data_IF_794704935357
#
_entry.id   IF_794704935357
#
_cell.length_a   1.000
_cell.length_b   1.000
_cell.length_c   1.000
_cell.angle_alpha   90.00
_cell.angle_beta   90.00
_cell.angle_gamma   90.00
#
_symmetry.space_group_name_H-M   'P 1'
#
loop_
_entity.id
_entity.type
_entity.pdbx_description
1 polymer ?
#
# COMPACT_ATOMS: atom_id res chain seq x y z
N UNK A 1 16.13 -2.68 3.01
CA UNK A 1 16.61 -1.36 2.74
C UNK A 1 17.20 -0.49 1.62
N UNK A 2 17.50 -1.34 0.58
CA UNK A 2 17.45 -0.85 -0.73
C UNK A 2 16.59 -1.04 -1.93
N UNK A 3 15.83 -2.49 -1.84
CA UNK A 3 14.50 -3.09 -2.48
C UNK A 3 13.29 -1.89 -1.85
N UNK A 4 13.61 -1.67 -1.21
CA UNK A 4 12.44 -1.21 -0.20
C UNK A 4 12.22 0.48 -0.63
N UNK A 5 13.41 1.03 -0.64
CA UNK A 5 13.34 2.53 -1.11
C UNK A 5 13.29 2.67 -2.32
N UNK A 6 13.78 1.42 -3.70
CA UNK A 6 13.23 1.74 -4.77
C UNK A 6 11.81 1.39 -5.02
N UNK A 7 11.12 0.43 -4.21
CA UNK A 7 9.39 0.51 -4.72
C UNK A 7 9.21 1.63 -4.21
N UNK A 8 9.79 2.47 -2.91
CA UNK A 8 9.06 3.19 -2.26
C UNK A 8 9.21 4.53 -3.72
N UNK A 9 10.17 4.78 -3.81
CA UNK A 9 10.26 5.98 -4.68
C UNK A 9 9.34 5.82 -5.72
N UNK A 10 9.42 4.67 -6.69
CA UNK A 10 8.38 4.55 -7.98
C UNK A 10 6.71 4.50 -7.63
N UNK A 11 6.54 4.04 -5.62
CA UNK A 11 4.75 4.70 -5.67
C UNK A 11 4.94 5.96 -5.09
N UNK A 12 6.03 7.20 -4.70
CA UNK A 12 5.48 8.02 -4.66
C UNK A 12 5.75 8.86 -5.66
N UNK A 13 6.70 8.59 -6.56
CA UNK A 13 6.72 9.07 -8.02
C UNK A 13 5.59 9.02 -8.91
N UNK A 14 5.14 8.04 -8.63
CA UNK A 14 2.97 7.34 -9.48
C UNK A 14 2.69 8.57 -8.55
N UNK A 15 2.27 8.39 -7.17
CA UNK A 15 1.48 9.19 -6.78
C UNK A 15 1.71 10.78 -6.92
N UNK A 16 2.84 10.91 -6.76
CA UNK A 16 2.50 12.71 -7.08
C UNK A 16 2.56 12.89 -8.64
N UNK A 17 2.97 12.31 -9.75
CA UNK A 17 2.62 12.43 -10.51
C UNK A 17 0.88 13.01 -11.26
N UNK A 18 0.45 11.64 -10.43
CA UNK A 18 -1.07 11.14 -10.40
C UNK A 18 -2.01 12.76 -9.99
N UNK A 19 -0.89 13.32 -8.55
CA UNK A 19 -1.71 14.53 -7.99
C UNK A 19 -1.42 15.66 -8.50
N UNK A 20 -0.54 15.71 -9.79
CA UNK A 20 -0.02 16.88 -10.33
C UNK A 20 -0.90 16.90 -11.95
N UNK A 21 -1.42 15.41 -12.47
CA UNK A 21 -2.34 15.56 -13.61
C UNK A 21 -3.85 15.64 -12.93
N UNK A 22 -3.87 16.21 -11.44
CA UNK A 22 -5.45 16.41 -11.33
C UNK A 22 -6.15 15.50 -10.59
N UNK A 23 -6.31 13.98 -10.64
CA UNK A 23 -6.48 13.06 -10.44
C UNK A 23 -7.29 13.05 -9.17
N UNK A 24 -6.54 13.71 -8.56
CA UNK A 24 -7.11 14.06 -6.71
C UNK A 24 -7.30 15.14 -6.13
N UNK A 25 -7.28 16.14 -7.52
CA UNK A 25 -8.36 17.78 -7.12
C UNK A 25 -8.96 18.23 -7.09
N UNK A 26 -9.92 18.32 -8.44
CA UNK A 26 -10.70 18.47 -9.01
C UNK A 26 -11.87 17.57 -9.71
N UNK A 27 -12.65 16.58 -9.82
CA UNK A 27 -13.55 16.32 -10.65
C UNK A 27 -13.74 16.42 -11.85
N UNK A 28 -13.34 17.56 -12.16
CA UNK A 28 -13.52 18.35 -13.62
C UNK A 28 -12.03 17.76 -14.41
N UNK A 29 -11.06 18.00 -13.59
CA UNK A 29 -9.63 17.84 -13.87
C UNK A 29 -9.45 15.99 -13.85
N UNK A 30 -9.85 15.39 -13.43
CA UNK A 30 -9.83 14.36 -14.00
C UNK A 30 -10.64 13.42 -14.54
N UNK A 31 -11.75 14.14 -14.94
CA UNK A 31 -12.72 13.54 -16.06
C UNK A 31 -11.49 13.84 -17.40
N UNK A 32 -10.76 15.08 -17.15
CA UNK A 32 -10.19 15.68 -18.55
C UNK A 32 -9.36 14.51 -18.49
N UNK A 33 -8.86 13.45 -17.78
CA UNK A 33 -7.73 12.96 -17.84
C UNK A 33 -8.01 11.85 -18.06
N UNK A 34 -9.32 10.62 -17.61
CA UNK A 34 -10.08 10.20 -18.11
C UNK A 34 -10.37 9.86 -19.76
N UNK A 35 -10.81 11.28 -20.21
CA UNK A 35 -11.37 11.35 -21.66
C UNK A 35 -10.07 11.28 -22.26
N UNK A 36 -9.11 11.80 -22.37
CA UNK A 36 -7.36 11.60 -22.75
C UNK A 36 -6.98 10.12 -22.84
N UNK A 37 -7.33 9.78 -21.81
CA UNK A 37 -6.65 8.30 -22.00
C UNK A 37 -7.60 7.40 -22.89
N UNK A 38 -9.29 7.58 -22.86
CA UNK A 38 -10.02 7.31 -24.19
C UNK A 38 -10.12 7.26 -25.28
N UNK A 39 -9.54 8.48 -25.50
CA UNK A 39 -9.22 9.36 -26.45
C UNK A 39 -7.69 8.72 -27.25
N UNK A 40 -6.69 8.18 -26.55
CA UNK A 40 -5.61 7.53 -26.64
C UNK A 40 -5.89 6.23 -26.81
N UNK A 41 -6.64 5.45 -26.05
CA UNK A 41 -7.09 4.19 -26.38
C UNK A 41 -7.97 3.88 -27.33
N UNK A 42 -8.44 4.78 -28.08
CA UNK A 42 -9.90 4.18 -28.69
C UNK A 42 -9.19 3.83 -30.44
N UNK A 43 -8.34 4.58 -30.51
CA UNK A 43 -8.23 3.75 -32.09
C UNK A 43 -7.32 2.54 -31.65
N UNK A 44 -6.67 2.19 -30.81
CA UNK A 44 -5.85 0.92 -30.85
C UNK A 44 -7.43 -0.46 -29.97
N UNK A 45 -8.23 -0.02 -29.79
CA UNK A 45 -9.35 -0.50 -29.15
C UNK A 45 -10.12 -1.28 -30.36
N UNK A 46 -10.50 -0.02 -31.30
CA UNK A 46 -11.20 -0.32 -32.85
C UNK A 46 -10.70 -1.14 -34.00
N UNK A 47 -8.74 -0.83 -33.77
CA UNK A 47 -7.92 -2.05 -34.41
C UNK A 47 -7.58 -3.41 -34.50
N UNK A 48 -7.96 -3.60 -33.12
CA UNK A 48 -7.65 -4.98 -32.15
C UNK A 48 -9.59 -5.43 -32.58
N UNK A 49 -10.90 -4.54 -32.35
CA UNK A 49 -11.78 -4.84 -32.80
C UNK A 49 -11.53 -5.16 -34.13
N UNK A 50 -11.29 -4.62 -35.00
CA UNK A 50 -10.88 -5.34 -36.44
C UNK A 50 -10.40 -6.40 -36.63
N UNK A 51 -9.42 -6.80 -35.85
CA UNK A 51 -8.25 -8.11 -36.26
C UNK A 51 -9.05 -9.34 -35.35
N UNK A 52 -10.00 -8.67 -34.55
CA UNK A 52 -10.87 -10.44 -33.82
C UNK A 52 -11.91 -10.53 -34.35
N UNK A 53 -12.45 -11.86 -35.08
CA UNK A 53 -13.77 -12.62 -35.27
C UNK A 53 -14.90 -12.65 -33.99
N UNK A 54 -14.67 -11.99 -32.75
CA UNK A 54 -15.38 -12.30 -31.61
C UNK A 54 -15.82 -10.87 -31.21
N UNK A 55 -17.26 -10.78 -31.24
CA UNK A 55 -18.05 -10.12 -30.66
C UNK A 55 -17.34 -9.22 -29.13
N UNK A 56 -16.46 -8.52 -29.34
CA UNK A 56 -15.96 -7.80 -27.88
C UNK A 56 -17.06 -6.40 -27.50
N UNK A 57 -17.40 -6.46 -26.23
CA UNK A 57 -19.17 -5.69 -25.27
C UNK A 57 -17.99 -4.49 -25.96
N UNK A 58 -18.79 -3.49 -25.82
CA UNK A 58 -18.57 -2.26 -26.56
C UNK A 58 -17.68 -1.51 -25.12
N UNK A 59 -16.53 -0.49 -25.55
CA UNK A 59 -15.80 -0.02 -24.29
C UNK A 59 -16.48 0.81 -23.44
N UNK A 60 -16.28 0.42 -21.91
CA UNK A 60 -17.09 1.06 -20.84
C UNK A 60 -17.37 2.31 -21.25
N UNK A 61 -19.06 3.03 -21.22
CA UNK A 61 -18.97 4.79 -21.69
C UNK A 61 -18.36 5.28 -20.17
N UNK A 62 -17.68 5.88 -20.82
CA UNK A 62 -16.59 6.86 -19.20
C UNK A 62 -18.10 7.21 -18.51
N UNK A 63 -19.02 7.29 -17.98
CA UNK A 63 -20.19 7.54 -16.91
C UNK A 63 -19.99 5.74 -16.24
N UNK A 64 -19.71 5.27 -16.68
CA UNK A 64 -19.41 3.77 -15.79
C UNK A 64 -18.23 3.27 -15.61
N UNK A 65 -17.19 3.79 -16.21
CA UNK A 65 -15.41 3.93 -15.71
C UNK A 65 -15.48 5.00 -14.37
N UNK A 66 -16.59 6.26 -14.24
CA UNK A 66 -16.29 7.50 -13.48
C UNK A 66 -17.13 6.68 -12.20
N UNK A 67 -18.64 5.55 -12.16
CA UNK A 67 -18.80 4.84 -11.16
C UNK A 67 -17.94 4.61 -10.34
N UNK A 68 -17.56 3.57 -11.30
CA UNK A 68 -16.60 2.24 -10.54
C UNK A 68 -15.16 3.50 -10.38
N UNK A 69 -14.58 4.22 -10.61
CA UNK A 69 -13.82 5.04 -9.90
C UNK A 69 -14.13 5.23 -8.37
N UNK A 70 -15.11 6.01 -8.75
CA UNK A 70 -15.97 6.38 -7.22
C UNK A 70 -16.14 5.51 -6.52
N UNK A 71 -16.56 4.42 -6.73
CA UNK A 71 -17.05 3.18 -5.58
C UNK A 71 -15.43 2.36 -4.99
N UNK A 72 -14.46 2.47 -6.38
CA UNK A 72 -13.73 2.06 -5.71
C UNK A 72 -12.69 2.95 -4.86
N UNK A 73 -12.45 4.28 -4.81
CA UNK A 73 -12.64 5.51 -4.12
C UNK A 73 -12.72 5.13 -2.67
N UNK A 74 -14.24 5.46 -2.98
CA UNK A 74 -14.77 5.12 -0.99
C UNK A 74 -14.78 4.04 -0.52
N UNK A 75 -14.66 2.52 -1.18
CA UNK A 75 -13.99 2.07 -0.60
C UNK A 75 -12.57 1.56 0.23
N UNK A 76 -11.58 2.10 -0.62
CA UNK A 76 -10.55 2.61 -0.56
C UNK A 76 -10.43 3.66 0.67
N UNK A 77 -11.09 4.45 0.89
CA UNK A 77 -11.21 5.21 2.22
C UNK A 77 -11.80 4.44 3.46
N UNK A 78 -12.36 3.82 2.95
CA UNK A 78 -13.32 3.41 4.15
C UNK A 78 -12.53 2.06 4.60
N UNK A 79 -11.68 1.40 3.80
CA UNK A 79 -10.63 0.31 4.01
C UNK A 79 -9.54 0.50 4.96
N UNK A 80 -9.15 2.19 4.34
CA UNK A 80 -8.28 2.34 4.91
C UNK A 80 -8.48 3.24 6.51
N UNK A 81 -9.59 3.69 6.50
CA UNK A 81 -9.76 4.55 7.95
C UNK A 81 -10.33 2.91 9.35
N UNK A 82 -10.81 1.72 8.35
CA UNK A 82 -10.96 0.75 9.18
C UNK A 82 -9.81 -0.16 9.59
N UNK A 83 -8.60 0.55 8.44
CA UNK A 83 -7.25 -0.26 9.23
C UNK A 83 -6.48 0.22 10.19
N UNK A 84 -7.04 1.65 10.03
CA UNK A 84 -6.62 2.96 10.98
C UNK A 84 -7.08 2.64 12.69
N UNK A 85 -8.11 2.04 12.84
CA UNK A 85 -9.23 1.89 13.87
C UNK A 85 -8.36 0.61 14.24
N UNK A 86 -8.25 -0.18 13.46
CA UNK A 86 -7.96 -2.09 14.02
C UNK A 86 -6.38 -2.29 14.14
N UNK A 87 -5.86 -0.54 14.08
CA UNK A 87 -4.14 -0.96 13.97
C UNK A 87 -3.50 -0.71 15.25
N UNK A 88 -4.03 -0.13 16.31
CA UNK A 88 -4.01 -0.48 17.80
C UNK A 88 -4.11 -1.88 17.92
N UNK A 89 -5.14 -2.63 17.69
CA UNK A 89 -5.33 -3.53 18.21
C UNK A 89 -4.40 -4.76 17.70
N UNK A 90 -4.15 -4.54 16.38
CA UNK A 90 -3.01 -5.60 15.94
C UNK A 90 -1.98 -5.21 16.31
N UNK A 91 -1.44 -3.88 16.41
CA UNK A 91 -0.01 -3.31 17.20
C UNK A 91 0.40 -4.37 18.13
N UNK A 92 -0.61 -4.11 19.43
CA UNK A 92 -1.24 -4.92 20.67
C UNK A 92 -1.12 -6.34 20.55
N UNK A 93 -1.08 -6.91 19.38
CA UNK A 93 -1.36 -8.44 19.76
C UNK A 93 0.00 -9.04 18.88
N UNK A 94 0.44 -8.24 17.84
CA UNK A 94 1.60 -8.93 17.21
C UNK A 94 3.09 -8.34 18.26
N UNK A 95 2.96 -7.38 19.33
CA UNK A 95 3.86 -7.10 20.28
C UNK A 95 3.65 -8.07 21.10
N UNK A 96 2.40 -8.35 21.65
CA UNK A 96 2.52 -9.34 22.89
C UNK A 96 2.88 -10.75 21.88
N UNK A 97 2.36 -10.98 20.87
CA UNK A 97 3.12 -12.25 20.28
C UNK A 97 4.55 -12.25 19.94
N UNK A 98 5.23 -11.13 19.94
CA UNK A 98 6.57 -10.95 19.32
C UNK A 98 7.33 -11.20 20.68
N UNK A 99 6.85 -10.63 21.67
CA UNK A 99 7.22 -10.62 23.82
C UNK A 99 7.47 -11.96 23.83
N UNK A 100 5.95 -12.64 23.49
CA UNK A 100 5.53 -14.24 24.20
C UNK A 100 6.36 -15.30 23.37
N UNK A 101 6.86 -14.93 22.05
CA UNK A 101 7.90 -15.71 21.17
C UNK A 101 9.38 -15.47 21.68
N UNK A 102 9.91 -14.71 22.33
CA UNK A 102 11.45 -14.07 22.55
C UNK A 102 11.31 -14.76 23.87
N UNK A 103 10.22 -14.91 24.65
CA UNK A 103 9.84 -15.18 26.39
C UNK A 103 10.16 -16.85 26.11
N UNK A 104 9.53 -17.72 25.61
CA UNK A 104 9.19 -18.97 25.10
C UNK A 104 10.14 -19.56 24.30
N UNK A 105 11.63 -18.72 24.23
CA UNK A 105 12.38 -19.45 23.56
C UNK A 105 13.80 -18.93 24.19
N UNK A 106 14.49 -20.69 24.73
CA UNK A 106 15.74 -20.29 25.69
C UNK A 106 16.54 -20.00 25.06
N UNK A 107 16.71 -20.00 23.47
CA UNK A 107 18.22 -19.43 22.83
C UNK A 107 18.17 -18.46 23.35
N UNK A 108 17.09 -17.35 22.83
CA UNK A 108 16.92 -16.02 22.85
C UNK A 108 17.17 -15.51 24.40
N UNK A 109 16.29 -15.65 25.31
CA UNK A 109 16.64 -15.92 26.59
C UNK A 109 18.03 -15.83 27.07
N UNK A 110 19.15 -16.75 26.91
CA UNK A 110 20.24 -17.64 27.12
C UNK A 110 21.24 -16.08 26.64
N UNK A 111 20.82 -15.47 25.41
CA UNK A 111 21.81 -14.42 24.75
C UNK A 111 21.10 -13.43 25.30
N UNK A 112 19.98 -12.66 25.33
CA UNK A 112 19.67 -11.82 26.50
C UNK A 112 20.39 -11.87 27.67
N UNK A 113 20.21 -12.35 28.32
CA UNK A 113 21.38 -12.90 29.56
C UNK A 113 22.98 -12.64 29.36
N UNK A 114 23.47 -13.21 28.27
CA UNK A 114 24.76 -12.83 28.24
C UNK A 114 25.11 -11.73 27.76
N UNK A 115 24.02 -10.59 26.86
CA UNK A 115 24.40 -9.57 27.06
C UNK A 115 24.23 -8.98 28.25
N UNK A 116 23.17 -8.73 28.83
CA UNK A 116 22.60 -7.86 30.10
C UNK A 116 23.97 -8.73 31.36
N UNK A 117 24.41 -9.70 31.35
CA UNK A 117 25.94 -10.13 32.26
C UNK A 117 26.83 -9.51 32.55
N UNK A 118 26.97 -8.55 31.56
CA UNK A 118 27.99 -7.69 31.62
C UNK A 118 28.05 -6.64 32.24
N UNK A 119 27.23 -6.23 32.87
CA UNK A 119 27.37 -4.86 34.09
C UNK A 119 27.18 -5.11 35.23
N UNK A 120 27.03 -6.41 35.60
CA UNK A 120 26.61 -6.44 37.22
C UNK A 120 28.35 -6.78 38.00
N UNK A 121 29.61 -6.94 37.21
CA UNK A 121 30.33 -7.93 37.74
C UNK A 121 31.23 -6.82 38.25
N UNK A 122 30.96 -5.44 38.34
CA UNK A 122 31.97 -3.82 38.49
C UNK A 122 31.28 -3.74 39.98
N UNK A 123 31.05 -4.52 40.81
CA UNK A 123 30.18 -3.92 42.20
C UNK A 123 30.76 -4.83 43.57
N UNK A 124 31.09 -6.08 43.21
CA UNK A 124 31.58 -6.81 44.16
C UNK A 124 32.92 -6.94 44.63
N UNK A 125 33.69 -6.13 44.29
CA UNK A 125 35.07 -5.56 44.79
C UNK A 125 35.75 -4.65 45.47
N UNK A 126 34.67 -4.06 46.00
CA UNK A 126 35.17 -2.80 46.87
C UNK A 126 34.09 -2.40 48.23
N UNK A 127 33.74 -3.57 48.95
CA UNK A 127 33.61 -3.37 50.68
C UNK A 127 34.14 -4.28 51.69
#
# INVERSE_FOLDING_TARGET
MIKFILKSGIVLGAVYYSAQEGVWKHSAESIKVCDKIYDFASPYYNQAKAQLPIEIPDFPKTIQVRQFLKQSWNKGVTASCIFLSNLPENLSTWTTHGVDKIKSNEEIKNMFKTFSGSTDDEKSLKR
#
